data_IF_548060903751
#
_entry.id   IF_548060903751
#
_cell.length_a   1.000
_cell.length_b   1.000
_cell.length_c   1.000
_cell.angle_alpha   90.00
_cell.angle_beta   90.00
_cell.angle_gamma   90.00
#
_symmetry.space_group_name_H-M   'P 1'
#
loop_
_entity.id
_entity.type
_entity.pdbx_description
1 polymer ?
#
# COMPACT_ATOMS: atom_id res chain seq x y z
N UNK A 1 -6.58 7.02 -8.43
CA UNK A 1 -5.73 6.68 -8.77
C UNK A 1 -5.09 7.64 -9.49
N UNK A 2 -4.20 7.52 -9.82
CA UNK A 2 -3.25 8.84 -10.80
C UNK A 2 -2.38 7.75 -12.07
N UNK A 3 -2.18 8.33 -12.85
CA UNK A 3 -2.00 8.11 -14.22
C UNK A 3 -0.16 8.47 -14.35
N UNK A 4 0.46 7.71 -14.11
CA UNK A 4 1.98 7.95 -15.04
C UNK A 4 2.17 7.45 -16.47
N UNK A 5 2.56 8.36 -17.61
CA UNK A 5 2.38 7.16 -19.09
C UNK A 5 4.03 6.51 -18.74
N UNK A 6 4.92 6.73 -17.68
CA UNK A 6 5.95 6.28 -17.60
C UNK A 6 6.35 5.20 -16.20
N UNK A 7 4.88 4.65 -15.83
CA UNK A 7 4.57 3.91 -14.83
C UNK A 7 3.63 2.72 -14.66
N UNK A 8 3.57 2.02 -15.14
CA UNK A 8 2.27 1.07 -15.58
C UNK A 8 2.19 0.00 -14.44
N UNK A 9 3.64 -0.09 -13.12
CA UNK A 9 2.88 -0.83 -12.11
C UNK A 9 2.06 0.09 -11.05
N UNK A 10 2.85 1.54 -11.16
CA UNK A 10 1.66 2.47 -10.38
C UNK A 10 0.13 2.85 -10.32
N UNK A 11 0.26 2.67 -11.75
CA UNK A 11 -1.43 2.39 -12.69
C UNK A 11 -2.11 0.84 -12.01
N UNK A 12 -1.49 0.20 -12.35
CA UNK A 12 -2.06 -1.33 -12.51
C UNK A 12 -2.39 -1.89 -10.98
N UNK A 13 -1.32 -1.94 -10.07
CA UNK A 13 -1.55 -2.08 -8.43
C UNK A 13 -2.45 -1.46 -7.65
N UNK A 14 -2.93 -0.07 -8.07
CA UNK A 14 -3.70 0.72 -7.73
C UNK A 14 -5.29 0.80 -8.41
N UNK A 15 -5.21 0.16 -9.57
CA UNK A 15 -6.34 -0.35 -10.09
C UNK A 15 -6.91 -1.28 -9.26
N UNK A 16 -6.05 -2.25 -9.09
CA UNK A 16 -6.23 -3.87 -8.84
C UNK A 16 -6.65 -3.83 -7.11
N UNK A 17 -5.87 -2.80 -6.47
CA UNK A 17 -6.24 -2.36 -4.65
C UNK A 17 -7.64 -1.91 -4.98
N UNK A 18 -7.87 -0.66 -5.04
CA UNK A 18 -8.95 -0.30 -5.53
C UNK A 18 -10.37 -1.67 -5.87
N UNK A 19 -10.20 -1.80 -7.02
CA UNK A 19 -11.20 -3.16 -7.31
C UNK A 19 -11.16 -4.55 -6.42
N UNK A 20 -10.40 -4.54 -5.47
CA UNK A 20 -10.40 -5.54 -4.05
C UNK A 20 -11.39 -4.81 -3.34
N UNK A 21 -11.36 -3.38 -2.72
CA UNK A 21 -12.69 -2.61 -2.08
C UNK A 21 -13.94 -2.92 -2.46
N UNK A 22 -13.75 -3.01 -4.14
CA UNK A 22 -15.00 -2.79 -4.75
C UNK A 22 -15.71 -4.21 -4.80
N UNK A 23 -15.13 -4.95 -4.70
CA UNK A 23 -15.69 -6.50 -4.90
C UNK A 23 -15.80 -6.85 -3.53
N UNK A 24 -15.36 -6.43 -2.29
CA UNK A 24 -15.35 -7.01 -1.08
C UNK A 24 -17.46 -5.84 -0.44
N UNK A 25 -17.61 -4.68 -0.99
CA UNK A 25 -18.43 -3.76 -0.67
C UNK A 25 -19.64 -4.39 -1.69
N UNK A 26 -19.35 -5.05 -2.93
CA UNK A 26 -20.38 -5.97 -3.95
C UNK A 26 -20.56 -7.07 -3.05
N UNK A 27 -19.89 -7.87 -2.12
CA UNK A 27 -20.25 -9.03 -1.81
C UNK A 27 -20.87 -8.78 -0.23
N UNK A 28 -21.21 -7.58 0.22
CA UNK A 28 -22.34 -7.70 1.47
C UNK A 28 -23.56 -7.82 0.84
N UNK A 29 -24.07 -8.16 2.27
CA UNK A 29 -25.59 -9.00 1.79
C UNK A 29 -26.73 -7.70 2.12
N UNK A 30 -27.16 -7.25 0.60
CA UNK A 30 -27.99 -6.64 0.48
C UNK A 30 -29.00 -6.43 0.96
N UNK A 31 -29.43 -7.59 1.43
CA UNK A 31 -30.79 -7.94 1.96
C UNK A 31 -31.02 -7.38 3.54
N UNK A 32 -29.58 -7.74 4.14
CA UNK A 32 -29.02 -6.95 5.43
C UNK A 32 -29.58 -5.20 5.73
N UNK A 33 -29.83 -4.84 4.62
CA UNK A 33 -29.41 -2.88 4.52
C UNK A 33 -30.02 -2.13 5.86
N UNK A 34 -29.19 -1.66 6.49
CA UNK A 34 -29.12 -1.12 7.41
C UNK A 34 -29.29 -1.61 8.73
N UNK A 35 -28.24 -2.91 8.77
CA UNK A 35 -28.10 -3.64 9.64
C UNK A 35 -26.76 -3.56 9.51
N UNK A 36 -25.74 -4.06 10.83
CA UNK A 36 -24.58 -4.28 10.95
C UNK A 36 -24.45 -5.60 10.26
N UNK A 37 -24.70 -6.26 9.76
CA UNK A 37 -24.49 -7.67 8.84
C UNK A 37 -24.13 -6.77 6.93
N UNK A 38 -24.84 -5.32 6.95
CA UNK A 38 -24.33 -4.97 5.69
C UNK A 38 -23.36 -4.24 5.59
N UNK A 39 -22.96 -3.95 6.65
CA UNK A 39 -21.17 -2.92 6.44
C UNK A 39 -20.38 -3.74 6.78
N UNK A 40 -19.18 -3.17 6.22
CA UNK A 40 -17.89 -3.56 6.26
C UNK A 40 -17.67 -4.15 8.04
N UNK A 41 -16.74 -4.86 7.80
CA UNK A 41 -16.42 -5.66 9.01
C UNK A 41 -15.50 -4.55 10.32
N UNK A 42 -14.53 -4.19 9.66
CA UNK A 42 -13.68 -3.08 9.42
C UNK A 42 -12.48 -2.97 8.55
N UNK A 43 -12.23 -1.49 9.53
CA UNK A 43 -11.20 -1.07 7.95
C UNK A 43 -9.97 -1.99 8.08
N UNK A 44 -9.65 -2.18 8.54
CA UNK A 44 -8.35 -3.44 8.47
C UNK A 44 -9.01 -4.91 7.56
N UNK A 45 -10.22 -5.51 7.92
CA UNK A 45 -10.56 -6.03 6.85
C UNK A 45 -10.93 -5.60 5.50
N UNK A 46 -11.65 -4.53 5.21
CA UNK A 46 -11.79 -3.91 3.99
C UNK A 46 -10.66 -4.03 3.52
N UNK A 47 -9.55 -3.39 4.09
CA UNK A 47 -8.03 -3.41 3.67
C UNK A 47 -7.53 -4.50 3.71
N UNK A 48 -7.78 -5.81 3.78
CA UNK A 48 -7.44 -7.08 3.60
C UNK A 48 -7.79 -7.41 2.27
N UNK A 49 -8.89 -7.09 1.64
CA UNK A 49 -9.65 -7.53 0.52
C UNK A 49 -8.55 -6.91 -0.82
N UNK A 50 -8.42 -5.38 -0.64
CA UNK A 50 -7.51 -4.70 -1.59
C UNK A 50 -6.31 -5.38 -1.70
N UNK A 51 -5.70 -5.33 -0.48
CA UNK A 51 -4.31 -5.66 -0.45
C UNK A 51 -4.31 -7.70 -1.18
N UNK A 52 -5.39 -8.46 -0.71
CA UNK A 52 -5.63 -9.61 -1.64
C UNK A 52 -5.39 -9.84 -2.56
N UNK A 53 -6.27 -8.50 -3.63
CA UNK A 53 -6.02 -8.80 -4.65
C UNK A 53 -5.01 -8.18 -5.37
N UNK A 54 -4.60 -6.77 -4.64
CA UNK A 54 -3.18 -6.38 -4.75
C UNK A 54 -1.88 -6.90 -5.06
N UNK A 55 -1.23 -7.78 -4.13
CA UNK A 55 -0.29 -8.46 -3.32
C UNK A 55 -0.19 -10.02 -3.81
N UNK A 56 -1.63 -10.82 -3.07
CA UNK A 56 -1.51 -12.36 -3.21
C UNK A 56 -1.99 -12.41 -4.84
N UNK A 57 -2.97 -11.68 -5.55
CA UNK A 57 -3.40 -12.31 -6.64
C UNK A 57 -2.80 -11.47 -7.90
N UNK A 58 -2.49 -10.22 -7.91
CA UNK A 58 -2.18 -9.13 -8.94
C UNK A 58 -1.05 -9.32 -9.13
N UNK A 59 0.13 -9.39 -8.11
CA UNK A 59 1.53 -9.87 -7.88
C UNK A 59 1.96 -11.63 -7.79
N UNK A 60 0.82 -12.18 -8.35
CA UNK A 60 0.95 -13.94 -8.32
C UNK A 60 1.31 -13.90 -9.97
N UNK A 61 1.94 -14.79 -9.85
CA UNK A 61 3.07 -15.41 -11.13
C UNK A 61 1.70 -15.87 -12.27
N UNK A 62 0.54 -16.49 -11.21
CA UNK A 62 -0.62 -17.16 -12.19
C UNK A 62 -1.48 -16.46 -12.95
N UNK A 63 -1.88 -15.30 -12.47
CA UNK A 63 -2.31 -14.19 -12.71
C UNK A 63 -1.75 -13.26 -13.96
N UNK A 64 -0.07 -13.48 -13.71
CA UNK A 64 0.74 -12.62 -15.01
C UNK A 64 0.57 -14.08 -16.29
N UNK A 65 0.74 -15.05 -15.86
CA UNK A 65 0.69 -15.92 -17.26
C UNK A 65 -0.71 -15.92 -18.14
N UNK A 66 -1.66 -15.45 -17.55
CA UNK A 66 -2.81 -15.07 -18.06
C UNK A 66 -3.08 -13.95 -18.65
N UNK A 67 -2.61 -12.95 -17.69
CA UNK A 67 -2.82 -11.30 -18.55
C UNK A 67 -1.66 -10.90 -19.50
N UNK A 68 -0.18 -11.12 -19.20
CA UNK A 68 0.82 -10.85 -20.37
C UNK A 68 0.41 -10.93 -21.69
N UNK A 69 -0.25 -11.56 -22.18
CA UNK A 69 -0.55 -11.90 -23.76
C UNK A 69 -1.32 -10.89 -24.07
N UNK A 70 -1.94 -10.42 -23.39
CA UNK A 70 -3.13 -8.95 -23.03
C UNK A 70 -2.04 -7.66 -22.87
N UNK A 71 -0.94 -7.61 -21.72
CA UNK A 71 -0.04 -6.41 -21.71
C UNK A 71 0.80 -6.03 -23.02
N UNK A 72 1.37 -7.36 -23.41
CA UNK A 72 1.84 -7.15 -24.71
C UNK A 72 0.88 -6.44 -25.91
N UNK A 73 0.22 -7.04 -25.66
CA UNK A 73 -0.96 -6.20 -27.02
C UNK A 73 -0.99 -4.69 -27.22
N UNK A 74 -0.90 -4.97 -25.65
CA UNK A 74 -1.53 -3.33 -25.57
C UNK A 74 0.07 -2.32 -24.86
N UNK A 75 0.50 -3.53 -25.19
CA UNK A 75 1.97 -1.92 -24.38
C UNK A 75 3.40 -3.08 -25.43
N UNK A 76 3.35 -3.54 -26.79
CA UNK A 76 4.23 -3.85 -27.25
C UNK A 76 5.86 -3.56 -27.14
N UNK A 77 5.98 -2.28 -27.07
CA UNK A 77 7.27 -1.59 -27.05
C UNK A 77 7.48 -1.89 -25.96
N UNK A 78 7.06 -2.17 -24.76
CA UNK A 78 7.24 -1.89 -23.30
C UNK A 78 8.02 -3.88 -23.02
N UNK A 79 6.93 -4.23 -23.46
CA UNK A 79 6.75 -5.64 -22.92
C UNK A 79 7.15 -6.80 -23.68
N UNK A 80 7.11 -6.95 -25.31
CA UNK A 80 7.76 -7.94 -26.19
C UNK A 80 8.71 -8.41 -26.07
N UNK A 81 9.59 -8.18 -25.35
CA UNK A 81 11.04 -9.37 -24.73
C UNK A 81 11.10 -9.14 -23.77
N UNK A 82 10.21 -9.11 -22.68
CA UNK A 82 10.24 -9.27 -21.43
C UNK A 82 9.48 -10.96 -21.34
N UNK A 83 10.21 -11.73 -20.65
CA UNK A 83 9.04 -12.92 -20.22
C UNK A 83 8.76 -13.00 -19.10
N UNK A 84 7.72 -13.80 -18.99
CA UNK A 84 6.97 -13.77 -17.45
C UNK A 84 7.64 -13.80 -15.91
N UNK A 85 8.60 -14.71 -16.16
CA UNK A 85 9.83 -14.89 -15.26
C UNK A 85 10.74 -13.41 -14.32
N UNK A 86 11.04 -12.85 -15.77
CA UNK A 86 11.43 -11.62 -15.92
C UNK A 86 10.78 -10.35 -15.14
N UNK A 87 9.44 -10.27 -15.95
CA UNK A 87 8.49 -9.31 -15.33
C UNK A 87 8.43 -9.83 -13.73
N UNK A 88 7.67 -11.01 -13.25
CA UNK A 88 7.73 -11.66 -11.93
C UNK A 88 8.47 -11.26 -10.78
N UNK A 89 10.03 -11.33 -11.18
CA UNK A 89 10.66 -11.12 -10.26
C UNK A 89 11.24 -9.36 -10.23
N UNK A 90 10.84 -8.98 -11.23
CA UNK A 90 10.86 -7.19 -11.04
C UNK A 90 9.90 -7.11 -10.66
N UNK A 91 8.37 -6.87 -10.75
CA UNK A 91 7.42 -6.61 -9.81
C UNK A 91 7.08 -6.94 -8.71
N UNK A 92 8.02 -8.29 -7.68
CA UNK A 92 8.58 -8.87 -6.65
C UNK A 92 9.32 -8.27 -5.91
N UNK A 93 10.34 -6.90 -6.79
CA UNK A 93 11.05 -6.86 -5.53
C UNK A 93 11.08 -6.52 -4.66
N UNK A 94 12.28 -7.10 -3.18
CA UNK A 94 12.34 -5.98 -2.08
C UNK A 94 13.42 -5.00 -2.15
N UNK A 95 12.96 -4.03 -2.04
CA UNK A 95 13.82 -2.62 -2.00
C UNK A 95 13.32 -1.84 -1.04
N UNK A 96 13.94 -1.36 -0.18
CA UNK A 96 13.38 -0.10 0.34
C UNK A 96 13.40 0.91 -0.28
N UNK A 97 12.40 1.49 0.25
CA UNK A 97 11.93 3.15 -0.90
C UNK A 97 11.43 4.04 0.45
N UNK A 98 11.41 5.61 -0.16
CA UNK A 98 10.96 6.67 0.51
C UNK A 98 9.60 6.89 0.87
N UNK A 99 8.61 6.42 -0.33
CA UNK A 99 7.45 7.13 -0.46
C UNK A 99 6.90 5.56 0.04
N UNK A 100 5.66 5.67 0.98
CA UNK A 100 5.08 4.36 1.39
C UNK A 100 4.28 3.46 0.60
N UNK A 101 3.82 4.39 -0.38
CA UNK A 101 2.52 4.41 -1.40
C UNK A 101 3.15 3.72 -2.26
N UNK A 102 4.24 3.49 -2.51
CA UNK A 102 5.75 2.86 -3.69
C UNK A 102 6.22 1.80 -3.20
N UNK A 103 6.29 1.37 -1.78
CA UNK A 103 7.45 0.75 -1.04
C UNK A 103 6.61 -0.34 -1.66
N UNK A 104 7.54 -1.80 -1.35
CA UNK A 104 7.61 -3.03 -2.18
C UNK A 104 6.58 -4.34 -1.04
N UNK A 105 5.96 -4.98 -0.44
CA UNK A 105 5.04 -5.65 -0.23
C UNK A 105 5.72 -5.69 1.32
N UNK A 106 6.84 -6.21 1.63
CA UNK A 106 7.79 -6.86 2.88
C UNK A 106 8.07 -5.02 3.58
N UNK A 107 8.97 -4.19 2.84
CA UNK A 107 9.21 -2.94 3.22
C UNK A 107 8.19 -1.73 3.93
N UNK A 108 7.08 -2.37 3.21
CA UNK A 108 5.75 -1.23 3.27
C UNK A 108 5.23 -1.47 4.87
N UNK A 109 5.42 -2.70 5.70
CA UNK A 109 5.51 -2.84 6.92
C UNK A 109 5.99 -1.80 8.25
N UNK A 110 7.33 -1.40 7.26
CA UNK A 110 8.55 -0.58 8.31
C UNK A 110 8.09 0.82 8.00
N UNK A 111 7.07 1.15 6.99
CA UNK A 111 6.72 2.85 6.93
C UNK A 111 5.26 2.67 7.94
N UNK A 112 4.72 1.69 7.94
CA UNK A 112 3.53 1.70 8.90
C UNK A 112 3.90 1.52 10.51
N UNK A 113 5.23 1.16 10.50
CA UNK A 113 5.64 0.68 11.98
C UNK A 113 5.78 2.09 12.42
N UNK A 114 6.77 3.02 11.59
CA UNK A 114 6.81 4.43 11.97
C UNK A 114 5.97 5.16 11.88
N UNK A 115 4.85 5.02 11.33
CA UNK A 115 3.83 6.07 11.96
C UNK A 115 3.35 5.75 13.26
N UNK A 116 2.78 4.50 13.01
CA UNK A 116 2.60 4.02 14.34
C UNK A 116 3.05 4.31 15.62
N UNK A 117 5.10 4.17 15.80
CA UNK A 117 5.79 4.74 17.04
C UNK A 117 5.36 6.56 17.11
N UNK A 118 5.34 7.33 16.09
CA UNK A 118 5.47 8.18 16.37
C UNK A 118 3.92 8.98 16.84
N UNK A 119 2.79 8.41 16.63
CA UNK A 119 1.77 8.48 16.64
C UNK A 119 1.91 8.15 18.09
N UNK A 120 2.15 6.80 18.56
CA UNK A 120 1.94 6.43 19.78
C UNK A 120 2.36 7.81 20.71
N UNK A 121 3.96 8.21 20.30
CA UNK A 121 4.60 9.06 21.46
C UNK A 121 3.77 10.12 21.38
N UNK A 122 3.13 11.37 20.00
CA UNK A 122 2.44 12.03 20.21
C UNK A 122 1.51 11.79 21.01
N UNK A 123 0.29 10.93 21.07
CA UNK A 123 -0.64 10.93 21.85
C UNK A 123 -0.28 10.68 23.60
N UNK A 124 1.09 9.79 23.87
CA UNK A 124 1.75 9.82 25.17
C UNK A 124 2.43 11.13 25.68
N UNK A 125 2.26 11.66 25.10
CA UNK A 125 2.87 12.85 24.73
C UNK A 125 4.76 13.41 25.31
N UNK A 126 4.83 12.73 24.62
CA UNK A 126 6.52 11.77 25.03
C UNK A 126 7.68 12.93 23.95
N UNK A 127 6.56 13.25 22.90
CA UNK A 127 6.92 13.90 21.52
C UNK A 127 6.28 15.30 21.53
N UNK A 128 6.44 16.36 20.94
CA UNK A 128 5.83 17.43 20.37
C UNK A 128 5.59 16.95 19.19
N UNK A 129 4.45 18.15 18.03
CA UNK A 129 4.78 18.47 17.06
C UNK A 129 5.77 18.54 15.94
N UNK A 130 6.53 19.93 16.65
CA UNK A 130 7.68 20.44 15.92
C UNK A 130 8.76 19.19 15.55
N UNK A 131 9.10 17.89 16.66
CA UNK A 131 9.70 17.01 17.22
C UNK A 131 9.70 15.91 15.66
N UNK A 132 8.56 15.76 15.20
CA UNK A 132 8.17 14.99 14.19
C UNK A 132 9.32 14.30 13.09
N UNK A 133 9.86 15.80 12.20
CA UNK A 133 10.52 15.26 11.21
C UNK A 133 11.87 15.02 12.06
N UNK A 134 12.26 15.12 12.94
CA UNK A 134 13.60 14.56 13.73
C UNK A 134 13.50 12.95 13.38
N UNK A 135 12.18 12.73 14.32
CA UNK A 135 12.26 11.58 14.63
C UNK A 135 11.55 10.58 13.87
N UNK A 136 10.60 11.10 12.72
CA UNK A 136 10.63 10.59 10.84
C UNK A 136 11.95 10.31 10.77
N UNK A 137 13.32 11.27 10.30
CA UNK A 137 13.93 10.50 10.03
C UNK A 137 15.41 9.70 10.84
N UNK A 138 15.54 9.88 12.02
CA UNK A 138 16.21 9.07 12.72
C UNK A 138 15.41 7.57 12.10
N UNK A 139 14.11 7.44 12.04
CA UNK A 139 13.33 6.20 11.87
C UNK A 139 13.49 5.44 10.50
N UNK A 140 13.36 6.43 9.60
CA UNK A 140 14.05 5.63 7.95
C UNK A 140 15.27 5.62 8.06
N UNK A 141 16.35 6.10 8.76
CA UNK A 141 17.53 5.75 8.84
C UNK A 141 17.82 4.05 9.62
N UNK A 142 16.91 3.88 10.65
CA UNK A 142 17.24 3.02 11.35
C UNK A 142 16.64 1.69 10.82
N UNK A 143 15.37 1.67 10.28
CA UNK A 143 14.46 0.42 10.05
C UNK A 143 14.66 0.25 8.41
N UNK A 144 14.96 1.30 7.38
CA UNK A 144 14.71 1.45 5.88
C UNK A 144 16.36 1.74 5.41
N UNK A 145 16.85 2.72 6.19
CA UNK A 145 18.44 2.79 5.82
C UNK A 145 18.45 3.86 4.64
N UNK A 146 17.93 4.27 4.80
CA UNK A 146 17.68 5.43 4.05
C UNK A 146 17.62 7.08 4.83
N UNK A 147 18.25 7.49 3.91
CA UNK A 147 18.09 9.76 4.46
C UNK A 147 16.95 10.02 3.91
N UNK A 148 16.09 10.63 4.69
CA UNK A 148 14.82 11.36 4.11
C UNK A 148 15.71 12.77 3.83
N UNK A 149 15.43 13.45 2.60
CA UNK A 149 15.99 14.56 1.97
C UNK A 149 15.59 15.96 2.40
N UNK A 150 13.82 15.88 2.51
CA UNK A 150 13.26 16.93 3.25
C UNK A 150 11.75 16.59 3.52
N UNK A 151 11.01 17.29 4.34
CA UNK A 151 9.55 16.95 5.15
C UNK A 151 8.86 16.49 3.99
N UNK A 152 8.50 17.10 2.38
CA UNK A 152 8.24 16.76 1.78
C UNK A 152 7.67 15.36 1.16
N UNK A 153 8.80 14.69 1.29
CA UNK A 153 9.27 13.30 1.28
C UNK A 153 9.11 12.12 2.26
N UNK A 154 9.28 13.08 3.12
CA UNK A 154 9.35 12.50 4.38
C UNK A 154 8.31 12.55 5.12
N UNK A 155 7.73 13.48 6.49
CA UNK A 155 6.81 13.10 7.33
C UNK A 155 5.38 13.96 6.73
N UNK A 156 5.40 14.53 6.09
CA UNK A 156 4.35 15.27 5.37
C UNK A 156 3.97 14.39 3.43
N UNK A 157 4.25 13.15 3.42
CA UNK A 157 4.20 12.47 2.52
C UNK A 157 2.81 11.97 2.15
N UNK A 158 1.89 12.12 4.18
CA UNK A 158 0.43 11.03 3.79
C UNK A 158 -0.03 12.22 4.28
N UNK A 159 -1.72 12.23 3.95
CA UNK A 159 -2.36 13.09 4.73
C UNK A 159 -3.42 12.91 5.71
N UNK A 160 -2.77 11.81 6.59
CA UNK A 160 -3.40 11.62 7.56
C UNK A 160 -3.90 12.06 8.92
N UNK A 161 -2.56 13.00 9.08
CA UNK A 161 -2.16 13.66 10.20
C UNK A 161 -3.80 15.05 9.69
N UNK A 162 -3.13 15.28 8.48
CA UNK A 162 -3.49 17.16 8.50
C UNK A 162 -5.89 16.72 8.68
N UNK A 163 -5.75 15.51 8.51
CA UNK A 163 -7.45 15.34 8.66
C UNK A 163 -7.43 14.79 9.64
N UNK A 164 -6.73 14.47 10.81
CA UNK A 164 -7.01 13.93 12.24
C UNK A 164 -7.14 12.76 12.30
N UNK A 165 -6.73 12.30 11.03
CA UNK A 165 -6.68 10.12 10.97
C UNK A 165 -5.62 9.98 11.93
N UNK A 166 -5.89 9.78 13.63
CA UNK A 166 -4.65 9.25 14.08
C UNK A 166 -5.28 7.90 14.50
N UNK A 167 -4.01 6.48 14.69
CA UNK A 167 -4.65 5.24 14.95
C UNK A 167 -4.76 4.66 13.35
N UNK A 168 -4.83 5.10 12.46
CA UNK A 168 -5.22 4.83 10.77
C UNK A 168 -3.72 3.70 10.54
N UNK A 169 -2.85 4.23 10.68
CA UNK A 169 -1.54 3.25 9.96
C UNK A 169 -1.61 2.26 10.53
N UNK A 170 -1.89 1.91 11.72
CA UNK A 170 -2.16 0.39 11.91
C UNK A 170 -2.73 -0.93 11.15
N UNK A 171 -4.05 -0.10 10.72
CA UNK A 171 -5.09 -1.17 9.86
C UNK A 171 -3.88 -1.34 8.58
N UNK A 172 -3.28 -0.79 8.03
CA UNK A 172 -3.14 -1.41 6.67
C UNK A 172 -1.87 -2.48 6.77
N UNK A 173 -1.17 -2.72 8.15
CA UNK A 173 -0.55 -3.75 7.74
C UNK A 173 -1.51 -5.09 8.45
N UNK A 174 -2.32 -5.02 9.51
CA UNK A 174 -3.08 -5.82 9.75
C UNK A 174 -4.04 -5.68 8.94
N UNK A 175 -4.25 -5.06 7.53
CA UNK A 175 -5.24 -5.55 6.83
C UNK A 175 -4.06 -6.47 5.74
N UNK A 176 -2.88 -6.34 5.77
CA UNK A 176 -2.13 -6.88 5.02
C UNK A 176 -1.91 -8.71 5.35
N UNK A 177 -1.69 -8.62 7.23
CA UNK A 177 -1.50 -9.85 7.97
C UNK A 177 -3.21 -10.86 7.56
N UNK A 178 -4.47 -10.28 7.37
CA UNK A 178 -5.36 -10.72 7.09
C UNK A 178 -5.20 -11.38 5.88
N UNK A 179 -4.84 -10.67 4.56
CA UNK A 179 -4.90 -10.66 3.04
C UNK A 179 -4.14 -12.19 3.52
N UNK A 180 -2.87 -12.79 3.56
CA UNK A 180 -1.95 -13.83 3.69
C UNK A 180 -2.69 -14.95 4.46
#
# INVERSE_FOLDING_TARGET
TRIDENDFGNMAWSCIHEGGHALYEQGLPTEEYGLPLSEYASLSIHESQSRLWENNVGRGLPFWQYNMPLAKKHFPQQFSNITIEQFYKAINKVQPSLIRTEADELTYHFHVMIRYEIEKMLIEGSIKTKDIPAYWNEHYEKYLGIKVPDDISGCLQDVHWSHGSFGYFATYSLGSLYAA
#
